data_IF_504400192160
#
_entry.id   IF_504400192160
#
_cell.length_a   1.000
_cell.length_b   1.000
_cell.length_c   1.000
_cell.angle_alpha   90.00
_cell.angle_beta   90.00
_cell.angle_gamma   90.00
#
_symmetry.space_group_name_H-M   'P 1'
#
loop_
_entity.id
_entity.type
_entity.pdbx_description
1 polymer ?
#
# COMPACT_ATOMS: atom_id res chain seq x y z
N UNK A 1 -25.71 23.83 5.30
CA UNK A 1 -24.49 23.35 5.60
C UNK A 1 -23.89 22.56 4.39
N UNK A 2 -22.76 23.00 4.28
CA UNK A 2 -21.91 22.42 2.82
C UNK A 2 -20.49 23.39 2.89
N UNK A 3 -19.82 22.24 3.13
CA UNK A 3 -18.05 22.49 3.66
C UNK A 3 -16.99 21.76 4.20
N UNK A 4 -17.07 20.50 4.20
CA UNK A 4 -16.26 19.93 4.42
C UNK A 4 -15.65 18.64 3.96
N UNK A 5 -15.64 19.58 2.39
CA UNK A 5 -14.98 18.35 1.55
C UNK A 5 -13.58 19.36 0.60
N UNK A 6 -12.71 18.79 0.82
CA UNK A 6 -11.55 18.74 -0.15
C UNK A 6 -11.02 20.40 0.96
N UNK A 7 -10.22 20.07 2.27
CA UNK A 7 -9.18 20.56 2.87
C UNK A 7 -7.94 20.05 3.81
N UNK A 8 -7.89 18.51 3.41
CA UNK A 8 -7.06 17.64 3.66
C UNK A 8 -5.75 17.54 2.60
N UNK A 9 -6.49 17.68 1.23
CA UNK A 9 -5.16 17.07 0.02
C UNK A 9 -4.47 18.63 -0.08
N UNK A 10 -4.90 19.53 0.33
CA UNK A 10 -4.08 21.38 0.20
C UNK A 10 -3.09 21.23 1.01
N UNK A 11 -3.00 20.80 2.00
CA UNK A 11 -1.84 20.63 3.22
C UNK A 11 -0.50 19.65 2.89
N UNK A 12 -0.59 18.71 1.62
CA UNK A 12 0.50 18.20 1.35
C UNK A 12 0.97 18.78 -0.04
N UNK A 13 0.65 19.75 -0.97
CA UNK A 13 1.83 20.54 -1.59
C UNK A 13 2.87 21.53 -0.97
N UNK A 14 3.18 20.86 -0.08
CA UNK A 14 4.89 21.36 0.20
C UNK A 14 5.58 20.82 -0.65
N UNK A 15 6.16 21.47 -1.58
CA UNK A 15 7.24 21.93 -1.69
C UNK A 15 8.13 20.29 -2.17
N UNK A 16 8.09 19.52 -3.34
CA UNK A 16 8.73 18.87 -3.97
C UNK A 16 9.12 17.76 -3.24
N UNK A 17 8.42 17.13 -1.89
CA UNK A 17 9.08 15.98 -1.40
C UNK A 17 8.89 14.99 -2.07
N UNK A 18 9.88 14.39 -3.23
CA UNK A 18 9.88 13.44 -3.85
C UNK A 18 9.19 11.83 -3.26
N UNK A 19 8.58 11.65 -3.04
CA UNK A 19 8.04 9.99 -2.92
C UNK A 19 8.87 9.20 -2.91
N UNK A 20 10.01 8.78 -1.99
CA UNK A 20 10.40 7.85 -2.03
C UNK A 20 9.81 6.79 -1.91
N UNK A 21 10.08 5.53 -3.17
CA UNK A 21 9.92 3.98 -2.90
C UNK A 21 10.95 3.33 -2.48
N UNK A 22 11.15 2.92 -1.03
CA UNK A 22 12.20 1.97 -0.85
C UNK A 22 12.12 0.88 -1.54
N UNK A 23 13.19 0.34 -2.12
CA UNK A 23 13.34 -1.17 -2.78
C UNK A 23 13.40 -2.01 -1.85
N UNK A 24 12.36 -2.95 -1.73
CA UNK A 24 12.51 -4.20 -0.70
C UNK A 24 13.91 -4.86 -0.77
N UNK A 25 14.19 -5.28 0.54
CA UNK A 25 15.70 -6.20 0.63
C UNK A 25 15.45 -7.71 -0.64
N UNK A 26 14.66 -8.19 -0.37
CA UNK A 26 13.79 -9.55 -1.05
C UNK A 26 13.94 -9.06 -2.95
N UNK A 27 13.77 -7.71 -3.18
CA UNK A 27 14.06 -7.56 -5.07
C UNK A 27 15.39 -7.63 -5.22
N UNK A 28 15.32 -8.54 -6.44
CA UNK A 28 16.27 -8.97 -7.09
C UNK A 28 17.22 -7.91 -7.54
N UNK A 29 18.56 -7.29 -7.21
CA UNK A 29 18.85 -6.72 -7.84
C UNK A 29 20.36 -6.85 -8.74
N UNK A 30 20.62 -7.07 -10.27
CA UNK A 30 21.04 -7.65 -11.14
C UNK A 30 22.32 -6.99 -11.22
N UNK A 31 22.50 -5.42 -10.95
CA UNK A 31 24.03 -5.20 -11.13
C UNK A 31 24.79 -5.60 -9.84
N UNK A 32 24.15 -6.20 -9.19
CA UNK A 32 25.39 -6.47 -7.74
C UNK A 32 25.92 -8.54 -8.36
N UNK A 33 25.34 -8.81 -9.46
CA UNK A 33 25.94 -9.93 -9.84
C UNK A 33 27.56 -9.52 -10.66
N UNK A 34 27.68 -8.31 -11.15
CA UNK A 34 29.26 -7.96 -11.42
C UNK A 34 30.30 -7.46 -10.88
N UNK A 35 29.86 -7.35 -9.44
CA UNK A 35 30.94 -6.84 -8.35
C UNK A 35 31.27 -7.56 -7.65
N UNK A 36 32.50 -7.85 -6.96
CA UNK A 36 32.90 -8.84 -6.33
C UNK A 36 32.25 -8.62 -4.63
N UNK A 37 32.16 -10.26 -3.97
CA UNK A 37 31.77 -10.58 -2.79
C UNK A 37 31.50 -8.77 -1.99
N UNK A 38 32.83 -8.58 -1.33
CA UNK A 38 33.06 -7.57 -0.73
C UNK A 38 32.44 -6.19 -0.96
N UNK A 39 31.89 -5.87 -2.31
CA UNK A 39 31.80 -4.63 -3.05
C UNK A 39 30.21 -5.19 -2.42
N UNK A 40 29.71 -6.41 -3.09
CA UNK A 40 28.32 -6.30 -2.13
C UNK A 40 27.98 -5.90 -0.84
N UNK A 41 28.58 -6.31 0.26
CA UNK A 41 28.80 -6.48 1.13
C UNK A 41 28.55 -4.63 1.25
N UNK A 42 29.23 -4.06 0.89
CA UNK A 42 29.91 -2.79 0.87
C UNK A 42 28.26 -1.64 0.70
N UNK A 43 27.66 -2.17 -0.42
CA UNK A 43 26.73 -1.67 -1.07
C UNK A 43 25.61 -2.26 0.38
N UNK A 44 25.03 -3.24 0.61
CA UNK A 44 23.82 -3.62 1.63
C UNK A 44 24.34 -2.80 2.73
N UNK A 45 25.65 -2.55 3.38
CA UNK A 45 26.19 -1.63 4.84
C UNK A 45 25.42 -0.35 4.50
N UNK A 46 25.28 0.01 3.45
CA UNK A 46 25.07 1.69 2.57
C UNK A 46 23.26 1.55 2.66
N UNK A 47 22.68 0.43 2.16
CA UNK A 47 21.15 0.82 1.94
C UNK A 47 20.46 0.12 3.33
N UNK A 48 21.44 -0.58 4.17
CA UNK A 48 20.31 -0.73 5.18
C UNK A 48 20.98 0.20 6.63
N UNK A 49 22.06 1.35 6.57
CA UNK A 49 22.21 1.81 7.54
C UNK A 49 21.24 2.64 7.95
N UNK A 50 21.10 2.83 9.28
CA UNK A 50 19.99 3.78 10.37
C UNK A 50 19.70 5.05 10.31
N UNK A 51 21.65 5.18 10.44
CA UNK A 51 21.80 6.83 10.31
C UNK A 51 22.00 7.25 9.69
N UNK A 52 21.87 7.74 8.13
CA UNK A 52 21.94 8.03 7.00
C UNK A 52 20.42 8.74 6.78
N UNK A 53 20.06 9.85 6.14
CA UNK A 53 19.36 10.01 5.10
C UNK A 53 19.03 8.95 3.61
N UNK A 54 17.33 8.93 3.46
CA UNK A 54 17.51 8.76 1.84
C UNK A 54 18.20 9.24 0.77
N UNK A 55 18.71 10.24 1.05
CA UNK A 55 18.82 11.52 0.16
C UNK A 55 20.56 10.98 0.08
N UNK A 56 21.19 10.90 1.46
CA UNK A 56 22.56 10.60 1.56
C UNK A 56 23.00 9.00 1.18
N UNK A 57 21.86 7.98 1.79
CA UNK A 57 21.61 6.71 0.64
C UNK A 57 22.06 6.66 -0.64
N UNK A 58 21.36 7.61 -1.74
CA UNK A 58 21.67 8.02 -2.64
C UNK A 58 23.00 7.98 -3.24
N UNK A 59 22.93 9.37 -2.41
CA UNK A 59 24.72 9.76 -2.97
C UNK A 59 25.99 9.02 -2.49
N UNK A 60 25.89 7.86 -1.72
CA UNK A 60 26.84 7.29 -1.30
C UNK A 60 26.54 6.08 -1.96
N UNK A 61 25.56 5.54 -2.84
CA UNK A 61 24.94 4.40 -3.76
C UNK A 61 25.91 4.85 -5.02
N UNK A 62 25.73 5.67 -5.34
CA UNK A 62 26.04 6.70 -6.53
C UNK A 62 27.57 6.49 -6.44
N UNK A 63 28.22 7.32 -5.95
CA UNK A 63 29.83 6.80 -5.29
C UNK A 63 30.43 5.76 -5.78
N UNK A 64 29.62 4.77 -4.88
CA UNK A 64 29.80 2.98 -4.99
C UNK A 64 29.73 2.64 -5.86
N UNK A 65 28.23 3.01 -6.60
CA UNK A 65 28.18 2.41 -8.00
C UNK A 65 29.37 2.74 -9.40
N UNK A 66 29.82 4.26 -8.64
CA UNK A 66 31.05 4.77 -9.68
C UNK A 66 32.25 4.02 -9.55
N UNK A 67 32.91 3.80 -8.12
CA UNK A 67 34.09 2.91 -7.75
C UNK A 67 34.20 1.83 -8.08
N UNK A 68 32.84 1.12 -8.64
CA UNK A 68 33.03 -0.49 -9.07
C UNK A 68 32.50 -0.30 -10.51
N UNK A 69 32.34 0.76 -11.65
CA UNK A 69 32.42 0.60 -12.80
C UNK A 69 30.53 0.69 -13.59
N UNK A 70 29.55 0.60 -12.53
CA UNK A 70 28.16 0.22 -12.77
C UNK A 70 27.47 0.69 -12.60
N UNK A 71 27.90 1.96 -12.34
CA UNK A 71 26.98 3.61 -11.64
C UNK A 71 25.56 3.45 -12.76
N UNK A 72 25.69 3.21 -14.43
CA UNK A 72 24.66 3.71 -15.55
C UNK A 72 23.63 2.57 -14.89
N UNK A 73 24.29 0.88 -15.42
CA UNK A 73 23.07 0.00 -14.57
C UNK A 73 22.08 0.00 -13.84
N UNK A 74 23.26 0.55 -12.18
CA UNK A 74 22.69 0.85 -11.03
C UNK A 74 21.56 1.66 -11.21
N UNK A 75 21.88 3.18 -12.00
CA UNK A 75 20.35 4.14 -12.05
C UNK A 75 19.89 3.68 -13.36
N UNK A 76 19.63 2.79 -13.92
CA UNK A 76 18.45 2.35 -14.85
C UNK A 76 17.82 1.81 -14.07
N UNK A 77 18.30 0.57 -13.15
CA UNK A 77 17.55 -0.57 -12.21
C UNK A 77 16.61 0.70 -11.21
N UNK A 78 17.08 2.25 -10.77
CA UNK A 78 16.38 2.69 -9.86
C UNK A 78 15.51 3.25 -10.61
N UNK A 79 15.82 4.17 -11.88
CA UNK A 79 14.57 4.58 -12.84
C UNK A 79 13.62 3.92 -13.32
N UNK A 80 14.02 2.40 -13.19
CA UNK A 80 12.55 1.44 -13.73
C UNK A 80 11.89 1.32 -12.25
N UNK A 81 12.45 1.11 -11.17
CA UNK A 81 11.87 0.79 -10.02
C UNK A 81 10.89 2.00 -10.05
N UNK A 82 11.51 2.90 -9.86
CA UNK A 82 10.88 4.41 -9.65
C UNK A 82 9.76 4.49 -10.15
N UNK A 83 9.68 4.47 -11.64
CA UNK A 83 8.73 4.67 -12.24
C UNK A 83 7.31 3.73 -11.81
N UNK A 84 8.05 2.45 -11.58
CA UNK A 84 6.89 1.36 -11.49
C UNK A 84 5.80 1.23 -10.44
N UNK A 85 7.05 2.33 -9.30
CA UNK A 85 6.17 2.17 -7.67
C UNK A 85 5.56 3.16 -7.91
N UNK A 86 5.90 4.43 -8.97
CA UNK A 86 4.98 5.79 -8.82
C UNK A 86 3.74 4.99 -9.55
N UNK A 87 3.59 4.40 -10.95
CA UNK A 87 2.65 3.90 -11.79
C UNK A 87 1.57 2.83 -10.42
N UNK A 88 2.19 2.08 -9.76
CA UNK A 88 1.65 1.34 -8.79
C UNK A 88 0.82 2.27 -8.16
N UNK A 89 1.63 3.18 -7.06
CA UNK A 89 0.87 4.11 -6.34
C UNK A 89 -0.14 4.50 -7.24
N UNK A 90 0.04 5.45 -7.69
CA UNK A 90 -1.38 5.83 -8.39
C UNK A 90 -2.24 4.90 -8.99
N UNK A 91 -2.39 3.69 -9.14
CA UNK A 91 -3.36 2.40 -8.88
C UNK A 91 -3.57 2.03 -7.87
N UNK A 92 -3.13 1.99 -6.77
CA UNK A 92 -3.78 1.73 -4.87
C UNK A 92 -4.13 2.96 -4.82
N UNK A 93 -3.77 4.28 -4.95
CA UNK A 93 -4.72 5.56 -4.72
C UNK A 93 -6.31 5.55 -5.51
N UNK A 94 -6.75 5.09 -6.81
CA UNK A 94 -7.82 4.87 -7.05
C UNK A 94 -8.35 3.50 -6.71
N UNK A 95 -7.99 2.58 -6.46
CA UNK A 95 -8.59 1.61 -5.72
C UNK A 95 -8.83 1.68 -4.69
N UNK A 96 -8.51 2.23 -3.63
CA UNK A 96 -9.04 3.40 -1.90
C UNK A 96 -10.10 3.91 -2.13
N UNK A 97 -9.67 5.08 -3.48
CA UNK A 97 -11.27 6.35 -3.62
C UNK A 97 -12.11 5.10 -4.38
N UNK A 98 -12.59 4.35 -5.44
CA UNK A 98 -13.00 3.18 -5.94
C UNK A 98 -14.02 2.45 -4.51
N UNK A 99 -12.97 1.98 -3.50
CA UNK A 99 -13.33 0.90 -2.78
C UNK A 99 -14.11 1.65 -1.61
N UNK A 100 -13.72 3.00 -1.72
CA UNK A 100 -14.63 4.04 -0.39
C UNK A 100 -16.09 4.01 -1.24
N UNK A 101 -16.14 3.79 -2.36
CA UNK A 101 -17.48 4.44 -2.84
C UNK A 101 -17.96 3.23 -2.76
N UNK A 102 -17.76 1.70 -3.27
CA UNK A 102 -18.09 0.34 -3.36
C UNK A 102 -18.83 0.19 -2.01
N UNK A 103 -18.00 0.78 -0.81
CA UNK A 103 -18.72 0.64 0.38
C UNK A 103 -19.95 1.19 0.34
N UNK A 104 -19.94 2.95 0.08
CA UNK A 104 -21.24 2.92 0.20
C UNK A 104 -22.55 2.52 -0.39
N UNK A 105 -22.35 1.88 -1.58
CA UNK A 105 -23.21 1.07 -2.20
C UNK A 105 -23.74 0.03 -1.44
N UNK A 106 -22.59 -0.93 -0.72
CA UNK A 106 -22.37 -1.96 -0.04
C UNK A 106 -23.82 -1.53 0.79
N UNK A 107 -23.25 -0.47 1.71
CA UNK A 107 -24.60 -0.07 3.01
C UNK A 107 -25.60 0.28 2.68
N UNK A 108 -25.42 0.82 1.31
CA UNK A 108 -26.92 1.33 0.99
C UNK A 108 -28.25 -0.41 0.46
N UNK A 109 -27.73 -1.20 0.80
CA UNK A 109 -27.87 -2.55 0.06
C UNK A 109 -29.05 -2.66 1.36
N UNK A 110 -28.36 -2.34 2.44
CA UNK A 110 -29.21 -2.88 4.00
C UNK A 110 -30.36 -1.87 4.33
N UNK A 111 -31.16 -2.06 2.85
CA UNK A 111 -32.78 -0.84 3.16
C UNK A 111 -33.68 -1.74 3.77
N UNK A 112 -34.88 -1.01 4.67
CA UNK A 112 -35.26 -2.17 5.40
C UNK A 112 -36.69 -2.58 4.81
N UNK A 113 -36.56 -2.19 3.20
CA UNK A 113 -37.66 -2.51 2.36
C UNK A 113 -37.12 -3.99 1.82
N UNK A 114 -35.79 -4.62 1.84
CA UNK A 114 -35.61 -5.97 1.12
C UNK A 114 -35.15 -6.92 2.25
N UNK A 115 -35.41 -8.36 1.48
CA UNK A 115 -35.17 -9.38 2.36
C UNK A 115 -33.91 -9.85 2.28
N UNK A 116 -33.52 -10.69 3.58
CA UNK A 116 -32.38 -10.68 3.51
C UNK A 116 -31.58 -11.64 2.05
N UNK A 117 -32.49 -12.47 1.75
CA UNK A 117 -32.08 -12.86 0.36
C UNK A 117 -31.88 -12.28 -0.49
N UNK A 118 -32.47 -11.02 -0.95
CA UNK A 118 -33.02 -10.05 -1.84
C UNK A 118 -31.17 -8.91 -1.77
N UNK A 119 -30.81 -8.68 -0.18
CA UNK A 119 -29.75 -8.30 0.55
C UNK A 119 -28.99 -9.37 -0.26
N UNK A 120 -28.28 -10.56 0.05
CA UNK A 120 -27.76 -11.39 -0.23
C UNK A 120 -27.14 -11.92 -2.15
N UNK A 121 -28.08 -11.37 -2.25
CA UNK A 121 -28.18 -11.12 -4.10
C UNK A 121 -27.65 -10.53 -4.74
N UNK A 122 -27.63 -9.18 -4.25
CA UNK A 122 -27.48 -7.33 -4.45
C UNK A 122 -26.18 -7.79 -4.00
N UNK A 123 -25.53 -7.67 -2.45
CA UNK A 123 -24.55 -8.84 -2.16
C UNK A 123 -23.11 -9.17 -3.02
N UNK A 124 -23.73 -10.19 -4.04
CA UNK A 124 -23.06 -11.02 -4.90
C UNK A 124 -23.00 -9.77 -5.76
N UNK A 125 -23.67 -9.35 -6.58
CA UNK A 125 -23.47 -8.62 -7.65
C UNK A 125 -22.01 -7.45 -7.45
N UNK A 126 -22.12 -6.70 -5.87
CA UNK A 126 -20.69 -6.01 -5.86
C UNK A 126 -19.56 -6.72 -5.84
N UNK A 127 -19.57 -7.93 -4.93
CA UNK A 127 -18.04 -9.08 -4.77
C UNK A 127 -18.10 -9.28 -5.96
N UNK A 128 -18.86 -9.56 -6.99
CA UNK A 128 -18.21 -10.03 -8.21
C UNK A 128 -17.81 -9.14 -9.71
N UNK A 129 -18.24 -8.04 -8.65
CA UNK A 129 -18.52 -6.87 -9.79
C UNK A 129 -17.19 -5.75 -9.81
N UNK A 130 -17.06 -6.12 -8.90
CA UNK A 130 -15.83 -5.17 -8.27
C UNK A 130 -14.71 -6.10 -6.76
N UNK A 131 -14.22 -7.29 -7.02
CA UNK A 131 -13.88 -7.80 -5.95
C UNK A 131 -12.61 -7.04 -5.52
N UNK A 132 -12.17 -6.27 -6.40
CA UNK A 132 -10.80 -5.68 -5.50
C UNK A 132 -11.13 -4.69 -4.56
N UNK A 133 -12.23 -3.33 -5.14
CA UNK A 133 -12.65 -2.88 -3.80
C UNK A 133 -13.56 -3.22 -2.77
N UNK A 134 -14.40 -4.51 -3.14
CA UNK A 134 -15.03 -5.21 -2.48
C UNK A 134 -13.89 -5.68 -1.40
N UNK A 135 -12.79 -6.61 -1.70
CA UNK A 135 -11.26 -7.00 -0.47
C UNK A 135 -11.37 -5.65 0.51
N UNK A 136 -10.87 -4.29 -0.67
CA UNK A 136 -10.22 -3.64 0.40
C UNK A 136 -11.34 -3.10 1.35
N UNK A 137 -12.43 -2.87 0.95
CA UNK A 137 -13.51 -1.82 1.82
C UNK A 137 -14.07 -3.37 3.07
N UNK A 138 -13.47 -4.67 2.68
CA UNK A 138 -14.51 -5.64 3.36
C UNK A 138 -13.17 -5.98 4.90
N UNK A 139 -11.99 -6.03 4.31
CA UNK A 139 -10.73 -5.82 5.13
C UNK A 139 -10.78 -4.45 6.02
N UNK A 140 -10.83 -3.53 5.48
CA UNK A 140 -11.32 -2.07 6.38
C UNK A 140 -11.95 -2.38 7.11
N UNK A 141 -13.28 -2.84 7.20
CA UNK A 141 -14.43 -3.42 8.19
C UNK A 141 -14.08 -4.44 8.91
N UNK A 142 -13.49 -4.90 8.54
CA UNK A 142 -12.58 -6.05 9.57
C UNK A 142 -11.63 -5.79 10.79
N UNK A 143 -10.76 -4.39 9.95
CA UNK A 143 -9.83 -3.72 10.73
C UNK A 143 -10.29 -2.92 12.13
N UNK A 144 -11.91 -2.48 12.17
CA UNK A 144 -12.33 -1.37 12.66
C UNK A 144 -12.92 -1.81 14.02
N UNK A 145 -12.91 -3.73 13.61
CA UNK A 145 -13.49 -3.95 15.09
C UNK A 145 -12.70 -4.59 15.53
N UNK A 146 -11.42 -4.52 15.39
CA UNK A 146 -10.25 -4.66 15.86
C UNK A 146 -9.64 -4.51 17.32
N UNK A 147 -9.57 -4.70 18.58
CA UNK A 147 -8.75 -4.17 19.56
C UNK A 147 -7.19 -3.58 18.65
N UNK A 148 -6.87 -2.27 19.16
CA UNK A 148 -5.45 -1.65 18.74
C UNK A 148 -4.26 -2.01 19.43
N UNK A 149 -4.62 -3.13 20.41
CA UNK A 149 -3.50 -4.50 20.89
C UNK A 149 -3.22 -5.46 19.80
N UNK A 150 -4.05 -5.64 18.86
CA UNK A 150 -4.19 -6.60 17.63
C UNK A 150 -3.16 -6.69 16.32
N UNK A 151 -2.02 -7.33 16.17
CA UNK A 151 -1.56 -7.39 14.78
C UNK A 151 -1.94 -7.59 14.21
N UNK A 152 -2.27 -8.10 12.47
CA UNK A 152 -3.31 -8.36 12.00
C UNK A 152 -3.21 -9.78 11.54
N UNK A 153 -1.78 -10.19 11.35
CA UNK A 153 -1.25 -11.64 10.74
C UNK A 153 -1.86 -12.65 11.74
N UNK A 154 -2.06 -11.82 13.17
CA UNK A 154 -2.54 -13.03 14.25
C UNK A 154 -3.99 -13.38 14.14
N UNK A 155 -4.92 -11.79 13.37
CA UNK A 155 -6.28 -12.29 13.16
C UNK A 155 -6.56 -13.22 12.17
N UNK A 156 -5.43 -13.20 11.09
CA UNK A 156 -6.11 -13.90 10.02
C UNK A 156 -5.68 -15.26 10.36
N UNK A 157 -5.18 -16.01 11.72
CA UNK A 157 -5.19 -17.13 12.00
C UNK A 157 -6.54 -17.79 12.72
N UNK A 158 -6.97 -16.75 13.29
CA UNK A 158 -8.44 -17.15 14.15
C UNK A 158 -9.40 -16.26 14.06
N UNK A 159 -10.49 -16.58 13.04
CA UNK A 159 -11.70 -15.14 12.69
C UNK A 159 -12.44 -15.54 13.54
N UNK A 160 -12.85 -16.55 14.81
CA UNK A 160 -14.06 -17.01 15.49
C UNK A 160 -14.12 -15.99 16.19
N UNK A 161 -14.12 -14.64 16.24
CA UNK A 161 -14.68 -13.28 17.32
C UNK A 161 -16.51 -12.58 16.62
N UNK A 162 -16.62 -13.43 15.23
CA UNK A 162 -17.84 -12.97 14.90
C UNK A 162 -18.94 -12.72 16.38
N UNK A 163 -19.22 -12.08 17.48
CA UNK A 163 -20.53 -12.75 17.62
C UNK A 163 -21.12 -11.54 16.86
N UNK A 164 -22.57 -11.72 16.49
CA UNK A 164 -23.61 -11.58 15.80
C UNK A 164 -24.43 -10.85 16.73
N UNK A 165 -24.63 -9.23 17.61
CA UNK A 165 -25.75 -8.96 18.00
C UNK A 165 -26.61 -8.35 16.94
N UNK A 166 -28.18 -8.55 16.57
CA UNK A 166 -28.85 -8.20 16.15
C UNK A 166 -29.48 -7.09 17.44
N UNK A 167 -29.10 -5.93 16.91
CA UNK A 167 -29.86 -5.03 17.85
C UNK A 167 -31.36 -4.43 16.46
N UNK A 168 -32.27 -5.22 17.63
CA UNK A 168 -33.53 -4.46 17.07
C UNK A 168 -33.83 -3.00 17.60
N UNK A 169 -34.02 -2.21 16.68
CA UNK A 169 -34.65 -1.33 17.72
C UNK A 169 -36.01 -1.09 17.47
#
# INVERSE_FOLDING_TARGET
MWAIAIAVAALYTSTEAKIYYQIPHDMPRPFLAKVPWRAMQEFYGIIEARNITHRETREKVLEWGEKYGIKEEMKEFYNKYQKKEEERGKKVIALLENAAKAYREYLALHDDTKTLQQIGEDEKKIRYGTPKEYGVFTFASAVVDLPSSIWLPEYRRNPTSRKTYILVQ
#
